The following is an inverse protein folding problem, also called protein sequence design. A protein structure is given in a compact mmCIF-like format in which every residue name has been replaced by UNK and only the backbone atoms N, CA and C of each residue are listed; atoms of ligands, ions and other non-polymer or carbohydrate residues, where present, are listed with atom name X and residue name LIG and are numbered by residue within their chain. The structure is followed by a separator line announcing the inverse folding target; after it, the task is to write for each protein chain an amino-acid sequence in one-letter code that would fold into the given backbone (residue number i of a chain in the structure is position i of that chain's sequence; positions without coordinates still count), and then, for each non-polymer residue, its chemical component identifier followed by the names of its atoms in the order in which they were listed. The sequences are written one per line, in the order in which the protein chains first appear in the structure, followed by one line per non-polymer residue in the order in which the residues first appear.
data_IF_469245435181
#
_entry.id   IF_469245435181
#
_cell.length_a   1.000
_cell.length_b   1.000
_cell.length_c   1.000
_cell.angle_alpha   90.00
_cell.angle_beta   90.00
_cell.angle_gamma   90.00
#
_symmetry.space_group_name_H-M   'P 1'
#
loop_
_entity.id
_entity.type
_entity.pdbx_description
1 polymer ?
#
# COMPACT_ATOMS: atom_id res chain seq x y z
N UNK A 1 -27.80 70.84 61.67
CA UNK A 1 -27.67 70.25 61.10
C UNK A 1 -26.28 69.92 59.86
N UNK A 2 -26.12 68.99 60.19
CA UNK A 2 -24.95 68.05 59.43
C UNK A 2 -24.23 66.88 59.38
N UNK A 3 -25.16 65.72 59.07
CA UNK A 3 -24.85 64.50 58.88
C UNK A 3 -23.65 64.46 57.95
N UNK A 4 -22.18 63.84 57.79
CA UNK A 4 -21.13 63.39 57.13
C UNK A 4 -21.17 61.92 57.52
N UNK A 5 -21.67 61.33 56.84
CA UNK A 5 -21.69 59.99 56.53
C UNK A 5 -20.52 59.38 56.11
N UNK A 6 -19.66 59.34 56.57
CA UNK A 6 -18.28 58.11 55.89
C UNK A 6 -18.60 56.92 55.21
N UNK A 7 -18.89 56.69 54.10
CA UNK A 7 -19.02 55.32 53.60
C UNK A 7 -17.84 54.51 53.51
N UNK A 8 -17.99 53.57 54.40
CA UNK A 8 -16.67 52.13 54.32
C UNK A 8 -16.61 52.25 52.82
N UNK A 9 -15.42 51.93 52.40
CA UNK A 9 -14.70 51.60 50.92
C UNK A 9 -14.97 49.72 50.74
N UNK A 10 -15.51 49.55 50.41
CA UNK A 10 -15.94 48.15 49.89
C UNK A 10 -14.51 47.43 49.11
N UNK A 11 -13.70 47.46 49.60
CA UNK A 11 -12.48 46.41 49.40
C UNK A 11 -12.60 45.29 48.23
N UNK A 12 -12.92 45.55 46.87
CA UNK A 12 -13.14 44.55 46.09
C UNK A 12 -12.04 43.06 46.02
N UNK A 13 -12.30 42.07 46.39
CA UNK A 13 -11.44 40.55 46.10
C UNK A 13 -11.11 40.87 45.24
N UNK A 14 -9.89 40.80 44.26
CA UNK A 14 -9.59 40.95 43.20
C UNK A 14 -8.99 39.01 42.67
N UNK A 15 -10.23 38.55 42.60
CA UNK A 15 -9.99 36.80 42.10
C UNK A 15 -8.76 36.88 41.49
N UNK A 16 -7.51 36.67 41.72
CA UNK A 16 -6.52 36.00 40.98
C UNK A 16 -7.25 34.57 39.46
N UNK A 17 -7.03 35.05 38.65
CA UNK A 17 -7.51 33.85 37.62
C UNK A 17 -5.98 32.81 37.65
N UNK A 18 -7.03 31.68 38.61
CA UNK A 18 -5.79 30.44 38.51
C UNK A 18 -5.15 29.92 37.32
N UNK A 19 -3.87 29.83 37.44
CA UNK A 19 -2.87 29.61 36.03
C UNK A 19 -3.33 28.05 35.29
N UNK A 20 -4.68 27.52 35.34
CA UNK A 20 -4.97 26.15 35.15
C UNK A 20 -4.11 26.07 33.07
N UNK A 21 -3.22 27.02 32.84
CA UNK A 21 -3.13 27.46 31.32
C UNK A 21 -1.61 26.02 31.18
N UNK A 22 -1.15 25.87 32.15
CA UNK A 22 0.38 24.95 32.35
C UNK A 22 -0.43 23.40 32.03
N UNK A 23 -1.43 22.88 32.52
CA UNK A 23 -1.68 21.56 32.29
C UNK A 23 -2.42 21.34 31.17
N UNK A 24 -3.04 22.66 30.07
CA UNK A 24 -3.83 22.35 28.99
C UNK A 24 -2.73 22.03 28.06
N UNK A 25 -1.14 22.55 28.95
CA UNK A 25 -0.32 22.54 27.07
C UNK A 25 0.15 21.30 27.47
N UNK A 26 0.52 21.02 28.81
CA UNK A 26 1.45 19.08 28.84
C UNK A 26 0.28 18.22 28.12
N UNK A 27 -1.23 18.90 28.21
CA UNK A 27 -2.38 17.67 27.78
C UNK A 27 -2.12 17.26 25.88
N UNK A 28 -1.70 19.11 25.59
CA UNK A 28 -1.92 19.26 24.10
C UNK A 28 -0.32 18.80 24.13
N UNK A 29 0.58 18.64 24.54
CA UNK A 29 1.70 18.70 23.80
C UNK A 29 1.90 16.78 23.60
N UNK A 30 1.02 15.97 24.76
CA UNK A 30 1.13 14.72 24.90
C UNK A 30 0.34 13.91 23.77
N UNK A 31 -0.90 14.43 23.69
CA UNK A 31 -2.03 14.37 22.42
C UNK A 31 -1.29 14.43 20.68
N UNK A 32 -0.15 15.95 21.01
CA UNK A 32 0.25 15.87 19.91
C UNK A 32 1.32 14.36 19.67
N UNK A 33 1.97 14.48 20.48
CA UNK A 33 3.44 13.40 20.05
C UNK A 33 2.26 11.70 19.97
N UNK A 34 1.06 11.32 20.42
CA UNK A 34 0.64 10.45 20.34
C UNK A 34 0.21 10.50 18.88
N UNK A 35 -0.44 11.62 18.41
CA UNK A 35 -0.70 11.63 16.63
C UNK A 35 0.48 11.67 15.89
N UNK A 36 1.79 12.02 16.44
CA UNK A 36 2.93 11.98 15.47
C UNK A 36 3.18 10.80 15.41
N UNK A 37 3.11 9.42 16.41
CA UNK A 37 3.36 7.89 16.71
C UNK A 37 2.14 7.26 15.62
N UNK A 38 1.51 7.60 15.71
CA UNK A 38 0.31 7.17 14.16
C UNK A 38 0.04 7.45 12.92
N UNK A 39 0.87 8.64 12.88
CA UNK A 39 1.54 9.47 11.45
C UNK A 39 2.34 8.94 10.88
N UNK A 40 3.22 8.18 11.63
CA UNK A 40 4.80 7.92 11.56
C UNK A 40 4.16 6.33 11.16
N UNK A 41 3.40 5.74 11.64
CA UNK A 41 3.07 4.00 11.68
C UNK A 41 2.36 4.21 9.98
N UNK A 42 1.43 5.13 10.29
CA UNK A 42 0.61 5.27 8.83
C UNK A 42 1.00 5.15 7.71
N UNK A 43 2.34 5.74 7.64
CA UNK A 43 2.93 5.98 6.28
C UNK A 43 3.70 4.78 5.80
N UNK A 44 3.93 4.02 7.19
CA UNK A 44 4.96 2.76 6.69
C UNK A 44 3.96 1.47 6.43
N UNK A 45 2.40 1.69 6.70
CA UNK A 45 1.78 0.56 6.29
C UNK A 45 1.18 1.21 5.14
N UNK A 46 0.94 2.80 4.33
CA UNK A 46 0.50 2.76 3.35
C UNK A 46 1.55 2.69 2.13
N UNK A 47 2.65 2.70 2.54
CA UNK A 47 4.00 2.36 1.45
C UNK A 47 3.54 0.89 1.33
N UNK A 48 3.90 -0.14 2.07
CA UNK A 48 3.40 -1.98 2.18
C UNK A 48 2.35 -1.85 1.51
N UNK A 49 1.09 -1.47 1.32
CA UNK A 49 0.17 -1.48 0.51
C UNK A 49 0.06 -0.71 -0.64
N UNK A 50 1.12 0.12 -0.97
CA UNK A 50 0.95 0.75 -2.17
C UNK A 50 2.56 -0.21 -3.08
N UNK A 51 3.05 -0.99 -2.62
CA UNK A 51 4.02 -2.11 -3.44
C UNK A 51 3.09 -2.97 -3.13
N UNK A 52 2.45 -3.41 -2.58
CA UNK A 52 1.51 -4.51 -2.88
C UNK A 52 0.70 -4.49 -4.36
N UNK A 53 0.07 -3.00 -4.40
CA UNK A 53 -0.67 -2.95 -4.99
C UNK A 53 -0.14 -2.90 -6.61
N UNK A 54 1.26 -2.16 -6.67
CA UNK A 54 1.89 -2.37 -8.02
C UNK A 54 2.46 -3.66 -8.19
N UNK A 55 2.77 -4.39 -7.53
CA UNK A 55 3.16 -5.95 -7.90
C UNK A 55 2.55 -6.55 -8.43
N UNK A 56 1.22 -6.34 -7.94
CA UNK A 56 -0.62 -6.70 -8.66
C UNK A 56 -0.64 -6.38 -9.90
N UNK A 57 -0.22 -4.96 -10.16
CA UNK A 57 -0.50 -4.14 -11.44
C UNK A 57 0.47 -4.68 -12.37
N UNK A 58 1.37 -4.51 -11.70
CA UNK A 58 2.73 -5.32 -13.06
C UNK A 58 2.43 -6.83 -13.38
N UNK A 59 2.38 -7.34 -12.42
CA UNK A 59 2.10 -9.07 -12.60
C UNK A 59 0.96 -9.69 -13.87
N UNK A 60 -0.09 -8.89 -12.95
CA UNK A 60 -1.63 -8.93 -14.32
C UNK A 60 -1.20 -7.96 -15.44
N UNK A 61 -0.29 -7.09 -15.93
CA UNK A 61 -0.44 -6.44 -16.96
C UNK A 61 0.56 -7.50 -17.66
N UNK A 62 1.93 -8.12 -16.81
CA UNK A 62 2.50 -8.98 -17.76
C UNK A 62 1.92 -10.03 -18.00
N UNK A 63 1.36 -10.61 -17.55
CA UNK A 63 0.24 -12.01 -17.45
C UNK A 63 -0.49 -11.88 -19.04
N UNK A 64 -1.09 -10.57 -18.57
CA UNK A 64 -1.61 -10.45 -20.03
C UNK A 64 -1.26 -10.29 -21.61
N UNK A 65 0.06 -9.46 -21.58
CA UNK A 65 0.82 -9.58 -22.67
C UNK A 65 1.07 -11.30 -23.04
N UNK A 66 1.73 -11.72 -21.95
CA UNK A 66 2.22 -13.03 -22.18
C UNK A 66 1.00 -13.80 -22.59
N UNK A 67 -0.25 -13.77 -21.95
CA UNK A 67 -1.35 -14.62 -22.92
C UNK A 67 -1.57 -14.26 -24.37
N UNK A 68 -1.38 -12.34 -24.50
CA UNK A 68 -1.92 -11.83 -25.90
C UNK A 68 -0.82 -12.43 -26.85
N UNK A 69 0.52 -12.11 -26.35
CA UNK A 69 1.28 -12.80 -27.53
C UNK A 69 1.33 -14.72 -27.99
N UNK A 70 0.72 -15.27 -26.82
CA UNK A 70 0.88 -16.43 -27.03
C UNK A 70 -0.28 -17.15 -27.93
N UNK A 71 -1.51 -16.11 -27.40
CA UNK A 71 -2.55 -16.51 -28.24
C UNK A 71 -2.48 -15.72 -29.95
N UNK A 72 -1.20 -15.20 -30.02
CA UNK A 72 -1.32 -14.72 -32.04
C UNK A 72 -0.17 -15.28 -32.55
N UNK A 73 1.15 -15.82 -31.86
CA UNK A 73 2.24 -16.52 -32.45
C UNK A 73 2.44 -18.37 -32.21
N UNK A 74 1.53 -18.52 -31.18
CA UNK A 74 1.68 -19.69 -30.69
C UNK A 74 3.17 -20.26 -29.75
N UNK A 75 3.85 -19.53 -29.61
CA UNK A 75 5.44 -19.61 -29.34
C UNK A 75 5.42 -18.87 -28.11
N UNK A 76 5.98 -20.03 -27.16
CA UNK A 76 5.78 -19.58 -25.93
C UNK A 76 7.32 -18.45 -25.64
N UNK A 77 8.71 -19.06 -26.34
CA UNK A 77 9.79 -17.91 -25.74
C UNK A 77 9.28 -16.29 -26.23
N UNK A 78 8.60 -16.29 -27.46
CA UNK A 78 8.02 -14.77 -27.80
C UNK A 78 7.41 -14.45 -26.83
N UNK A 79 6.18 -15.48 -25.98
CA UNK A 79 5.40 -14.89 -24.88
C UNK A 79 6.10 -14.79 -23.96
N UNK A 80 7.19 -15.10 -23.14
CA UNK A 80 7.73 -14.80 -21.87
C UNK A 80 8.75 -13.54 -22.50
N UNK A 81 9.45 -13.00 -23.49
CA UNK A 81 10.03 -12.40 -23.51
C UNK A 81 9.20 -10.71 -23.51
N UNK A 82 7.59 -11.08 -23.88
CA UNK A 82 6.50 -10.04 -23.90
C UNK A 82 6.14 -9.52 -22.57
N UNK A 83 6.39 -10.67 -21.27
CA UNK A 83 6.02 -10.67 -20.41
C UNK A 83 7.33 -9.89 -19.43
N UNK A 84 8.21 -9.96 -19.77
CA UNK A 84 9.38 -9.38 -19.02
C UNK A 84 9.58 -8.07 -20.09
N UNK A 85 9.81 -7.59 -21.07
CA UNK A 85 9.12 -6.27 -21.80
C UNK A 85 8.62 -5.43 -20.46
N UNK A 86 7.31 -5.82 -20.42
CA UNK A 86 6.28 -5.43 -19.77
C UNK A 86 6.07 -4.99 -18.65
N UNK A 87 6.79 -6.48 -17.93
CA UNK A 87 7.31 -5.87 -16.20
C UNK A 87 8.49 -5.03 -16.30
N UNK A 88 9.40 -4.96 -17.18
CA UNK A 88 10.28 -3.86 -16.94
C UNK A 88 9.78 -2.56 -17.02
N UNK A 89 8.88 -2.16 -17.73
CA UNK A 89 8.07 -1.50 -17.65
C UNK A 89 7.35 -1.00 -16.82
N UNK A 90 7.02 -1.35 -15.33
CA UNK A 90 6.26 -1.46 -14.62
C UNK A 90 7.03 -1.20 -13.20
N UNK A 91 6.74 -0.02 -12.59
CA UNK A 91 8.00 0.24 -11.22
C UNK A 91 6.65 -0.53 -9.90
N UNK A 92 7.70 -1.15 -9.24
CA UNK A 92 7.52 -1.81 -7.96
C UNK A 92 8.21 -1.24 -7.01
N UNK A 93 7.55 -0.31 -5.78
CA UNK A 93 8.69 0.52 -4.72
C UNK A 93 9.65 1.22 -5.49
N UNK A 94 9.32 1.61 -6.23
CA UNK A 94 10.31 2.59 -7.15
C UNK A 94 11.63 2.09 -7.79
N UNK A 95 11.44 0.72 -8.03
CA UNK A 95 12.30 -0.21 -9.12
C UNK A 95 11.78 -0.74 -10.27
N UNK A 96 12.02 -1.83 -11.09
CA UNK A 96 11.23 -1.92 -12.16
C UNK A 96 11.43 -3.62 -11.71
N UNK A 97 10.40 -3.79 -12.24
CA UNK A 97 9.95 -5.66 -12.11
C UNK A 97 10.30 -6.32 -12.81
N UNK A 98 11.57 -7.29 -12.23
CA UNK A 98 12.70 -8.32 -13.30
C UNK A 98 11.91 -9.41 -12.94
N UNK A 99 11.66 -10.10 -14.09
CA UNK A 99 11.22 -11.77 -14.40
C UNK A 99 12.07 -12.46 -14.81
N UNK A 100 12.29 -13.91 -13.90
CA UNK A 100 13.31 -14.90 -14.18
C UNK A 100 12.19 -16.08 -15.34
N UNK A 101 12.65 -16.53 -16.04
CA UNK A 101 12.04 -17.57 -16.73
C UNK A 101 11.14 -18.58 -16.31
N UNK A 102 12.15 -18.46 -14.87
CA UNK A 102 10.77 -19.35 -13.55
C UNK A 102 9.63 -18.71 -12.89
N UNK A 103 9.62 -17.65 -13.31
CA UNK A 103 8.52 -17.03 -12.60
C UNK A 103 7.47 -17.07 -13.51
N UNK A 104 7.77 -17.70 -14.84
CA UNK A 104 6.25 -17.34 -16.02
C UNK A 104 6.17 -18.73 -16.16
N UNK A 105 5.20 -19.24 -15.83
CA UNK A 105 4.55 -20.49 -15.98
C UNK A 105 3.48 -20.94 -17.49
N UNK A 106 3.34 -21.31 -18.04
CA UNK A 106 2.42 -21.61 -19.01
C UNK A 106 1.53 -22.88 -19.39
N UNK A 107 0.12 -22.98 -19.26
CA UNK A 107 -0.76 -23.90 -19.11
C UNK A 107 -1.73 -23.53 -19.64
N UNK A 108 -2.88 -24.80 -19.13
CA UNK A 108 -4.50 -24.16 -19.29
C UNK A 108 -5.29 -24.32 -18.29
N UNK A 109 -6.27 -23.37 -18.28
CA UNK A 109 -7.36 -22.92 -17.36
C UNK A 109 -8.03 -23.92 -17.76
N UNK A 110 -8.41 -24.83 -16.08
CA UNK A 110 -9.31 -25.89 -15.90
C UNK A 110 -10.88 -25.01 -15.59
N UNK A 111 -11.56 -25.13 -16.33
CA UNK A 111 -13.11 -24.67 -15.81
C UNK A 111 -14.21 -25.60 -15.83
N UNK A 112 -13.38 -26.70 -15.92
CA UNK A 112 -14.54 -27.80 -15.43
C UNK A 112 -14.40 -28.21 -14.40
N UNK A 113 -13.51 -27.33 -12.94
CA UNK A 113 -13.83 -27.98 -11.39
C UNK A 113 -15.60 -27.10 -11.24
N UNK A 114 -16.17 -28.37 -10.33
CA UNK A 114 -17.28 -28.93 -9.81
C UNK A 114 -17.51 -27.61 -8.54
N UNK A 115 -16.55 -26.58 -8.45
CA UNK A 115 -16.09 -25.75 -7.11
C UNK A 115 -16.62 -24.29 -7.81
N UNK A 116 -16.66 -24.41 -9.06
CA UNK A 116 -17.07 -22.83 -10.06
C UNK A 116 -15.64 -21.86 -10.18
N UNK A 117 -14.68 -22.65 -9.38
CA UNK A 117 -13.32 -21.93 -9.47
C UNK A 117 -12.30 -22.11 -10.84
N UNK A 118 -11.57 -21.29 -11.48
CA UNK A 118 -11.19 -21.78 -12.41
C UNK A 118 -9.47 -22.15 -12.01
N UNK A 119 -9.27 -23.46 -12.17
CA UNK A 119 -7.84 -23.80 -11.70
C UNK A 119 -7.03 -23.84 -12.80
N UNK A 120 -5.42 -23.43 -12.77
CA UNK A 120 -4.46 -23.71 -13.81
C UNK A 120 -3.66 -24.96 -13.64
N UNK A 121 -3.97 -25.39 -14.98
CA UNK A 121 -2.84 -26.82 -15.18
C UNK A 121 -1.75 -26.22 -15.82
N UNK A 122 -0.23 -26.42 -15.15
CA UNK A 122 0.60 -26.45 -16.20
C UNK A 122 0.81 -27.32 -16.97
N UNK A 123 1.88 -26.77 -18.03
CA UNK A 123 1.55 -27.88 -19.70
C UNK A 123 0.90 -28.15 -20.23
N UNK A 124 -0.88 -27.86 -19.10
CA UNK A 124 -1.93 -28.43 -20.99
C UNK A 124 -1.97 -27.92 -22.04
N UNK A 125 -2.39 -28.77 -22.82
CA UNK A 125 -2.78 -28.42 -23.87
C UNK A 125 -4.27 -28.43 -23.98
N UNK A 126 -4.49 -27.49 -24.87
CA UNK A 126 -4.01 -26.01 -25.60
C UNK A 126 -3.24 -25.55 -24.19
N UNK A 127 -1.94 -24.44 -25.11
CA UNK A 127 -1.54 -23.42 -23.70
C UNK A 127 -2.31 -22.33 -23.77
N UNK A 128 -3.50 -21.87 -23.05
CA UNK A 128 -4.64 -20.63 -23.02
C UNK A 128 -4.70 -19.76 -21.88
N UNK A 129 -3.10 -20.14 -20.48
CA UNK A 129 -3.15 -19.69 -19.50
C UNK A 129 -1.57 -19.19 -19.26
N UNK A 130 -1.19 -18.25 -18.92
CA UNK A 130 0.02 -17.68 -18.21
C UNK A 130 0.14 -17.50 -16.34
N UNK A 131 0.87 -17.74 -15.79
CA UNK A 131 0.88 -17.73 -14.46
C UNK A 131 2.21 -17.28 -14.15
N UNK A 132 1.92 -15.59 -14.03
CA UNK A 132 3.26 -14.95 -13.38
C UNK A 132 3.37 -14.56 -11.96
N UNK A 133 4.90 -14.88 -11.62
CA UNK A 133 4.93 -15.13 -10.36
C UNK A 133 6.22 -13.64 -9.73
N UNK A 134 5.65 -12.82 -9.15
CA UNK A 134 6.34 -11.56 -8.81
C UNK A 134 6.74 -11.80 -7.47
N UNK A 135 8.13 -11.93 -7.46
CA UNK A 135 8.92 -12.02 -5.84
C UNK A 135 9.18 -10.99 -5.54
N UNK A 136 9.16 -10.95 -4.51
CA UNK A 136 9.13 -9.55 -3.09
C UNK A 136 10.49 -9.75 -2.36
N UNK A 137 11.10 -10.44 -2.39
CA UNK A 137 12.35 -10.83 -1.47
C UNK A 137 13.60 -10.63 -1.98
N UNK A 138 15.11 -10.72 -1.14
CA UNK A 138 16.22 -10.21 -0.99
C UNK A 138 17.01 -11.05 -1.89
N UNK A 139 16.44 -11.03 -2.82
CA UNK A 139 16.56 -12.66 -4.23
C UNK A 139 15.87 -12.47 -5.13
N UNK A 140 15.07 -11.45 -5.59
CA UNK A 140 14.26 -11.12 -6.45
C UNK A 140 15.22 -10.58 -7.55
N UNK A 141 15.35 -10.87 -9.19
CA UNK A 141 16.48 -10.36 -9.82
C UNK A 141 16.08 -8.64 -9.68
N UNK A 142 15.11 -7.92 -9.08
CA UNK A 142 14.74 -6.81 -9.15
C UNK A 142 15.24 -6.19 -7.56
N UNK A 143 15.96 -7.50 -6.53
CA UNK A 143 16.91 -6.71 -5.40
C UNK A 143 16.26 -6.13 -4.60
#
# INVERSE_FOLDING_TARGET
MNCQQKLPARTRLRRRPRERRGALLVLIAMLMAAFFITVIFSVDVAYMHLINAQLRAATDASAKAAVEVLARTEDVAAAREAAKNLAALNMVGGKPLTLEDGDIEFGSSDTSRADGKIGFVSGGSPLSAARITGRKLDGAASG
#
